data_IF_875463690193
#
_entry.id   IF_875463690193
#
_cell.length_a   1.000
_cell.length_b   1.000
_cell.length_c   1.000
_cell.angle_alpha   90.00
_cell.angle_beta   90.00
_cell.angle_gamma   90.00
#
_symmetry.space_group_name_H-M   'P 1'
#
loop_
_entity.id
_entity.type
_entity.pdbx_description
1 polymer ?
#
# COMPACT_ATOMS: atom_id res chain seq x y z
N UNK A 1 10.46 21.40 18.99
CA UNK A 1 9.70 22.27 18.12
C UNK A 1 10.94 22.94 17.17
N UNK A 2 10.87 22.44 15.94
CA UNK A 2 12.67 22.63 14.95
C UNK A 2 12.81 24.11 14.69
N UNK A 3 13.62 24.39 14.22
CA UNK A 3 14.20 25.29 13.26
C UNK A 3 13.27 26.31 12.23
N UNK A 4 12.83 25.02 11.72
CA UNK A 4 12.10 25.40 10.47
C UNK A 4 11.07 26.52 10.88
N UNK A 5 10.13 25.99 12.44
CA UNK A 5 8.87 26.06 12.65
C UNK A 5 9.04 27.56 12.97
N UNK A 6 10.28 27.69 13.85
CA UNK A 6 10.79 29.09 14.30
C UNK A 6 11.37 29.92 13.24
N UNK A 7 11.92 29.25 12.00
CA UNK A 7 12.01 30.07 10.71
C UNK A 7 10.63 30.57 10.08
N UNK A 8 9.81 29.99 9.92
CA UNK A 8 8.31 29.75 9.50
C UNK A 8 7.31 31.17 10.10
N UNK A 9 7.83 30.91 11.36
CA UNK A 9 6.81 31.78 12.63
C UNK A 9 7.51 33.31 12.04
N UNK A 10 8.53 33.08 11.28
CA UNK A 10 9.17 34.90 11.70
C UNK A 10 8.89 35.31 10.05
N UNK A 11 8.04 34.60 9.16
CA UNK A 11 7.82 34.87 7.85
C UNK A 11 6.64 35.75 8.03
N UNK A 12 6.35 37.51 7.34
CA UNK A 12 5.55 38.27 6.94
C UNK A 12 4.31 37.54 6.78
N UNK A 13 3.29 37.30 6.97
CA UNK A 13 1.75 36.93 6.31
C UNK A 13 1.87 36.70 5.05
N UNK A 14 2.34 38.08 4.30
CA UNK A 14 2.60 38.00 3.15
C UNK A 14 3.27 36.60 2.16
N UNK A 15 4.17 36.77 2.76
CA UNK A 15 5.55 36.02 2.52
C UNK A 15 5.18 34.24 2.60
N UNK A 16 3.93 34.09 3.60
CA UNK A 16 3.71 32.93 3.85
C UNK A 16 2.56 32.71 3.02
N UNK A 17 1.69 33.41 2.41
CA UNK A 17 0.21 33.64 1.03
C UNK A 17 1.56 33.72 -0.12
N UNK A 18 2.65 33.71 -0.27
CA UNK A 18 3.34 33.71 -1.60
C UNK A 18 3.61 32.19 -1.77
N UNK A 19 4.04 31.89 -0.67
CA UNK A 19 4.70 30.04 -0.63
C UNK A 19 3.71 29.35 -0.93
N UNK A 20 2.30 29.52 0.07
CA UNK A 20 1.24 28.90 -0.46
C UNK A 20 0.88 28.50 -1.48
N UNK A 21 1.02 29.65 -2.47
CA UNK A 21 0.45 29.36 -3.69
C UNK A 21 1.36 28.97 -4.15
N UNK A 22 2.69 29.24 -4.12
CA UNK A 22 3.78 28.18 -4.74
C UNK A 22 3.71 27.66 -4.59
N UNK A 23 3.19 26.43 -3.66
CA UNK A 23 3.46 25.14 -3.04
C UNK A 23 1.92 24.83 -4.27
N UNK A 24 0.91 25.24 -4.03
CA UNK A 24 -0.36 25.02 -5.16
C UNK A 24 0.18 24.89 -6.89
N UNK A 25 0.58 25.91 -6.56
CA UNK A 25 1.28 25.57 -8.33
C UNK A 25 2.13 24.59 -8.63
N UNK A 26 3.04 23.96 -7.80
CA UNK A 26 3.61 22.94 -7.80
C UNK A 26 2.69 21.65 -7.91
N UNK A 27 1.84 21.40 -7.05
CA UNK A 27 0.80 20.26 -7.21
C UNK A 27 0.09 20.16 -8.21
N UNK A 28 -0.29 21.55 -8.60
CA UNK A 28 -1.14 21.14 -9.88
C UNK A 28 -0.58 20.71 -11.12
N UNK A 29 0.67 21.23 -11.38
CA UNK A 29 1.80 20.79 -12.50
C UNK A 29 1.96 19.59 -12.55
N UNK A 30 2.12 19.19 -11.29
CA UNK A 30 2.60 17.69 -10.97
C UNK A 30 1.34 16.59 -11.09
N UNK A 31 0.14 16.79 -10.91
CA UNK A 31 -1.44 16.53 -11.09
C UNK A 31 -1.24 16.47 -12.66
N UNK A 32 -0.99 17.51 -13.64
CA UNK A 32 -0.80 17.35 -15.03
C UNK A 32 -0.20 16.55 -15.45
N UNK A 33 1.12 16.76 -15.16
CA UNK A 33 2.17 15.58 -15.52
C UNK A 33 1.74 14.15 -15.65
N UNK A 34 1.62 14.17 -14.00
CA UNK A 34 0.61 11.95 -13.98
C UNK A 34 -0.49 12.11 -15.25
N UNK A 35 -1.49 12.70 -15.32
CA UNK A 35 -2.69 12.76 -16.09
C UNK A 35 -1.49 11.90 -17.58
N UNK A 36 -0.84 13.08 -17.82
CA UNK A 36 -0.27 12.70 -19.52
C UNK A 36 0.10 11.41 -19.27
N UNK A 37 0.56 11.42 -18.27
CA UNK A 37 1.94 9.84 -18.26
C UNK A 37 0.65 8.78 -18.27
N UNK A 38 -0.30 8.86 -18.00
CA UNK A 38 -1.79 7.79 -17.86
C UNK A 38 -2.49 7.68 -18.88
N UNK A 39 -2.38 9.13 -19.67
CA UNK A 39 -2.92 9.09 -21.24
C UNK A 39 -1.72 7.97 -21.59
N UNK A 40 -0.49 8.36 -21.80
CA UNK A 40 0.66 7.60 -22.38
C UNK A 40 0.54 6.27 -22.77
N UNK A 41 0.26 5.41 -21.39
CA UNK A 41 -0.01 4.30 -21.22
C UNK A 41 -1.29 3.72 -21.20
N UNK A 42 -2.60 4.44 -21.22
CA UNK A 42 -3.82 3.76 -22.34
C UNK A 42 -4.03 4.08 -23.40
N UNK A 43 -2.62 4.74 -24.45
CA UNK A 43 -2.45 4.98 -25.44
C UNK A 43 -1.93 3.02 -26.26
N UNK A 44 -1.30 2.83 -25.28
CA UNK A 44 -0.41 1.27 -25.49
C UNK A 44 -0.95 -0.26 -25.04
N UNK A 45 -2.43 -0.10 -24.32
CA UNK A 45 -3.06 -1.27 -24.11
C UNK A 45 -2.07 -2.19 -22.70
N UNK A 46 -1.25 -1.66 -21.88
CA UNK A 46 -0.53 -1.82 -21.18
C UNK A 46 -1.40 -2.29 -19.50
N UNK A 47 -2.79 -3.05 -19.90
CA UNK A 47 -2.89 -3.10 -18.54
C UNK A 47 -3.82 -4.36 -18.41
N UNK A 48 -3.71 -5.26 -17.63
CA UNK A 48 -4.57 -6.47 -17.59
C UNK A 48 -4.65 -6.99 -16.13
N UNK A 49 -5.97 -7.85 -15.65
CA UNK A 49 -6.45 -7.80 -14.67
C UNK A 49 -6.77 -9.88 -14.84
N UNK A 50 -7.07 -10.37 -13.75
CA UNK A 50 -7.05 -11.75 -13.23
C UNK A 50 -8.26 -12.06 -12.37
N UNK A 51 -9.14 -12.23 -11.98
CA UNK A 51 -10.23 -12.58 -11.09
C UNK A 51 -10.65 -14.05 -10.72
N UNK A 52 -11.01 -14.39 -9.49
CA UNK A 52 -12.03 -15.63 -9.69
C UNK A 52 -12.93 -15.49 -9.59
N UNK A 53 -14.33 -16.47 -10.23
CA UNK A 53 -15.67 -16.03 -10.22
C UNK A 53 -16.51 -17.21 -9.85
N UNK A 54 -17.65 -16.97 -9.37
CA UNK A 54 -18.47 -18.16 -9.00
C UNK A 54 -18.99 -18.75 -10.42
N UNK A 55 -19.39 -19.76 -10.42
CA UNK A 55 -19.88 -20.22 -12.20
C UNK A 55 -21.59 -19.53 -12.62
N UNK A 56 -22.22 -19.59 -11.45
CA UNK A 56 -23.99 -18.53 -11.68
C UNK A 56 -23.65 -17.33 -11.90
N UNK A 57 -22.25 -16.21 -11.06
CA UNK A 57 -21.36 -15.07 -12.30
C UNK A 57 -21.02 -15.26 -12.95
N UNK A 58 -20.61 -16.27 -13.79
CA UNK A 58 -19.98 -16.29 -14.86
C UNK A 58 -20.16 -15.32 -15.95
N UNK A 59 -21.74 -15.20 -16.38
CA UNK A 59 -22.53 -14.67 -17.48
C UNK A 59 -22.70 -13.28 -16.80
N UNK A 60 -23.16 -12.83 -15.62
CA UNK A 60 -23.63 -11.94 -15.08
C UNK A 60 -22.05 -11.13 -15.37
N UNK A 61 -20.96 -11.77 -14.83
CA UNK A 61 -19.31 -10.72 -15.60
C UNK A 61 -19.54 -10.76 -16.61
N UNK A 62 -19.41 -11.68 -17.71
CA UNK A 62 -19.23 -11.43 -18.97
C UNK A 62 -20.31 -10.35 -19.69
N UNK A 63 -21.49 -10.47 -19.15
CA UNK A 63 -22.43 -8.93 -19.22
C UNK A 63 -21.92 -7.34 -19.07
N UNK A 64 -21.56 -7.59 -17.76
CA UNK A 64 -20.79 -6.47 -16.83
C UNK A 64 -19.43 -6.06 -17.76
N UNK A 65 -18.82 -6.84 -18.19
CA UNK A 65 -17.41 -6.62 -19.35
C UNK A 65 -18.12 -6.03 -20.45
N UNK A 66 -19.44 -6.63 -21.12
CA UNK A 66 -19.86 -6.36 -22.71
C UNK A 66 -20.19 -5.02 -22.47
N UNK A 67 -21.27 -4.35 -21.40
CA UNK A 67 -21.58 -3.47 -20.83
C UNK A 67 -20.56 -2.28 -20.71
N UNK A 68 -19.66 -2.50 -20.12
CA UNK A 68 -18.65 -1.63 -19.27
C UNK A 68 -17.93 -1.57 -20.97
N UNK A 69 -17.73 -2.40 -21.96
CA UNK A 69 -16.68 -2.03 -23.32
C UNK A 69 -17.67 -1.09 -23.94
N UNK A 70 -18.76 -1.33 -24.17
CA UNK A 70 -20.20 -0.72 -25.05
C UNK A 70 -20.28 0.54 -24.64
N UNK A 71 -20.49 0.94 -23.13
CA UNK A 71 -20.40 2.32 -22.57
C UNK A 71 -19.87 3.09 -22.77
N UNK A 72 -17.94 2.23 -23.03
CA UNK A 72 -16.60 3.23 -23.38
C UNK A 72 -16.58 3.07 -24.40
N UNK A 73 -16.79 2.61 -25.65
CA UNK A 73 -16.82 3.27 -26.90
C UNK A 73 -17.72 3.79 -27.46
N UNK A 74 -19.03 4.15 -26.84
CA UNK A 74 -19.98 5.43 -26.54
C UNK A 74 -19.26 6.82 -26.14
N UNK A 75 -18.52 6.59 -25.30
CA UNK A 75 -17.47 7.45 -24.66
C UNK A 75 -18.66 7.82 -23.39
N UNK A 76 -19.64 7.45 -23.41
CA UNK A 76 -20.87 7.04 -22.17
C UNK A 76 -20.21 6.45 -20.94
N UNK A 77 -20.77 7.00 -19.84
CA UNK A 77 -20.67 6.75 -18.17
C UNK A 77 -21.09 5.91 -17.82
N UNK A 78 -21.06 5.36 -16.93
CA UNK A 78 -21.46 4.44 -16.52
C UNK A 78 -20.86 3.81 -14.84
N UNK A 79 -21.40 4.22 -13.96
CA UNK A 79 -21.20 3.35 -12.40
C UNK A 79 -21.69 2.38 -11.79
N UNK A 80 -20.53 1.95 -11.92
CA UNK A 80 -20.73 0.10 -11.30
C UNK A 80 -20.66 0.24 -9.64
N UNK A 81 -21.89 0.65 -9.06
CA UNK A 81 -21.83 -0.14 -7.56
C UNK A 81 -22.17 -1.40 -7.39
N UNK A 82 -21.38 -1.93 -6.41
CA UNK A 82 -21.78 -2.78 -5.73
C UNK A 82 -22.80 -2.95 -4.69
N UNK A 83 -23.87 -3.62 -4.64
CA UNK A 83 -25.39 -4.03 -3.92
C UNK A 83 -25.55 -5.34 -3.33
N UNK A 84 -25.74 -5.00 -2.38
CA UNK A 84 -26.25 -6.17 -1.28
C UNK A 84 -27.09 -7.28 -2.20
N UNK A 85 -27.11 -8.46 -2.55
CA UNK A 85 -27.97 -9.17 -3.11
C UNK A 85 -29.17 -9.44 -1.86
N UNK A 86 -30.75 -9.53 -1.98
CA UNK A 86 -31.43 -9.17 -1.51
C UNK A 86 -31.35 -10.56 -0.66
N UNK A 87 -30.41 -11.25 -0.82
CA UNK A 87 -30.58 -12.53 0.09
C UNK A 87 -29.01 -12.80 1.04
N UNK A 88 -28.60 -11.49 0.67
CA UNK A 88 -27.09 -11.18 1.82
C UNK A 88 -25.99 -12.29 1.32
N UNK A 89 -26.03 -13.04 0.24
CA UNK A 89 -25.05 -14.38 0.49
C UNK A 89 -24.35 -13.54 -0.57
N UNK A 90 -24.51 -13.04 -1.84
CA UNK A 90 -24.01 -12.66 -2.91
C UNK A 90 -23.95 -10.78 -2.76
N UNK A 91 -22.89 -10.48 -4.03
CA UNK A 91 -22.63 -9.11 -4.04
C UNK A 91 -23.37 -8.65 -5.18
N UNK A 92 -24.43 -8.37 -5.41
CA UNK A 92 -25.25 -8.13 -6.60
C UNK A 92 -24.28 -6.78 -7.72
N UNK A 93 -24.11 -6.85 -8.86
CA UNK A 93 -23.80 -5.53 -9.47
C UNK A 93 -24.58 -4.65 -10.04
N UNK A 94 -24.92 -3.52 -8.85
CA UNK A 94 -26.06 -2.57 -9.84
C UNK A 94 -25.24 -1.70 -10.55
N UNK A 95 -25.69 -1.73 -11.75
CA UNK A 95 -24.98 -0.36 -12.95
C UNK A 95 -26.06 0.54 -12.84
N UNK A 96 -25.42 1.51 -11.79
CA UNK A 96 -26.34 3.03 -11.63
C UNK A 96 -25.29 3.92 -13.04
N UNK A 97 -26.45 4.11 -14.61
CA UNK A 97 -26.32 4.48 -15.45
C UNK A 97 -26.15 5.99 -15.03
N UNK A 98 -24.69 6.91 -15.52
CA UNK A 98 -24.38 8.25 -15.34
C UNK A 98 -22.86 8.35 -14.51
N UNK A 99 -21.99 7.79 -15.49
CA UNK A 99 -20.26 8.08 -14.98
C UNK A 99 -19.49 6.96 -14.89
N UNK A 100 -18.51 6.95 -15.83
CA UNK A 100 -17.93 5.51 -16.12
C UNK A 100 -16.93 5.39 -14.90
N UNK A 101 -16.64 3.95 -14.60
CA UNK A 101 -15.55 3.28 -13.78
C UNK A 101 -14.28 4.49 -14.45
N UNK A 102 -13.41 4.41 -13.12
CA UNK A 102 -11.85 4.15 -13.17
C UNK A 102 -11.49 3.43 -12.21
N UNK A 103 -10.61 2.17 -12.98
CA UNK A 103 -9.63 0.95 -12.73
C UNK A 103 -8.53 1.65 -12.89
N UNK A 104 -7.56 1.24 -12.10
CA UNK A 104 -6.11 0.93 -11.94
C UNK A 104 -5.87 -0.10 -12.31
N UNK A 105 -4.72 -0.57 -12.58
CA UNK A 105 -4.43 -2.03 -12.84
C UNK A 105 -2.62 -1.95 -12.48
N UNK A 106 -1.29 -2.94 -12.39
CA UNK A 106 -0.39 -3.13 -11.77
C UNK A 106 0.49 -3.30 -12.47
N UNK A 107 1.88 -3.47 -11.63
CA UNK A 107 3.44 -3.74 -12.03
C UNK A 107 3.32 -5.69 -12.03
N UNK A 108 4.15 -6.19 -12.37
CA UNK A 108 4.52 -7.56 -12.48
C UNK A 108 6.19 -7.23 -12.92
N UNK A 109 6.89 -7.07 -11.86
CA UNK A 109 8.11 -7.74 -10.97
C UNK A 109 8.96 -8.52 -12.00
N UNK A 110 10.35 -8.06 -12.38
CA UNK A 110 11.23 -8.87 -12.65
C UNK A 110 12.49 -8.52 -11.48
N UNK A 111 13.32 -9.19 -10.91
CA UNK A 111 14.58 -9.43 -10.03
C UNK A 111 15.85 -9.47 -10.57
N UNK A 112 16.77 -8.95 -10.26
CA UNK A 112 17.57 -7.11 -10.83
C UNK A 112 19.13 -7.54 -11.22
N UNK A 113 19.12 -6.44 -11.07
CA UNK A 113 20.86 -6.16 -11.07
C UNK A 113 21.25 -5.75 -12.76
N UNK A 114 21.38 -5.17 -13.07
CA UNK A 114 22.17 -4.25 -14.09
C UNK A 114 21.36 -2.84 -14.48
N UNK A 115 21.30 -1.86 -13.77
CA UNK A 115 21.12 -0.06 -14.33
C UNK A 115 21.71 0.54 -13.28
N UNK A 116 23.06 0.32 -12.72
CA UNK A 116 23.99 1.43 -12.80
C UNK A 116 24.66 2.00 -14.07
N UNK A 117 23.82 3.07 -13.99
CA UNK A 117 24.56 3.87 -15.05
C UNK A 117 25.89 4.02 -15.20
N UNK A 118 26.77 4.06 -16.30
CA UNK A 118 28.32 4.20 -16.59
C UNK A 118 28.35 5.76 -15.87
N UNK A 119 29.40 5.72 -14.90
CA UNK A 119 29.75 6.53 -14.50
C UNK A 119 31.11 6.37 -14.43
N UNK A 120 31.52 6.72 -15.33
CA UNK A 120 33.03 6.78 -15.94
C UNK A 120 33.93 7.48 -15.09
N UNK A 121 34.39 7.16 -13.70
CA UNK A 121 35.02 8.32 -12.43
C UNK A 121 34.48 7.27 -11.04
N UNK A 122 35.55 7.46 -10.54
CA UNK A 122 35.62 5.95 -9.43
C UNK A 122 34.81 6.92 -7.97
N UNK A 123 33.44 7.78 -8.17
CA UNK A 123 32.85 7.88 -6.78
C UNK A 123 32.15 6.96 -6.45
N UNK A 124 32.31 6.66 -5.11
CA UNK A 124 31.46 5.70 -4.29
C UNK A 124 30.48 6.52 -4.31
N UNK A 125 29.19 5.28 -3.79
CA UNK A 125 28.06 5.54 -3.30
C UNK A 125 27.77 6.46 -2.64
N UNK A 126 28.79 6.58 -1.64
CA UNK A 126 28.70 7.49 -0.22
C UNK A 126 28.67 9.00 -0.84
N UNK A 127 29.78 8.93 -1.88
CA UNK A 127 30.45 10.06 -2.37
C UNK A 127 29.00 11.05 -3.27
N UNK A 128 28.00 9.70 -3.84
CA UNK A 128 27.00 10.45 -4.86
C UNK A 128 25.88 10.33 -4.34
N UNK A 129 25.76 9.81 -2.56
CA UNK A 129 24.59 10.25 -1.56
C UNK A 129 24.16 11.56 -1.84
N UNK A 130 25.53 12.68 -1.59
CA UNK A 130 25.19 13.57 -0.94
C UNK A 130 25.09 14.85 -2.16
N UNK A 131 25.61 14.33 -3.67
CA UNK A 131 25.18 15.39 -4.77
C UNK A 131 23.79 15.67 -4.95
N UNK A 132 23.30 16.98 -5.21
CA UNK A 132 22.08 17.14 -5.58
C UNK A 132 21.40 16.48 -6.65
N UNK A 133 21.78 16.14 -7.64
CA UNK A 133 22.03 14.90 -8.90
C UNK A 133 21.11 13.50 -8.25
N UNK A 134 21.36 13.38 -7.52
CA UNK A 134 21.27 11.78 -6.65
C UNK A 134 20.09 12.05 -5.95
N UNK A 135 19.41 13.08 -6.24
CA UNK A 135 17.92 12.93 -5.93
C UNK A 135 16.84 12.48 -6.37
N UNK A 136 16.64 12.56 -7.29
CA UNK A 136 16.26 11.24 -8.40
C UNK A 136 16.58 10.03 -7.73
N UNK A 137 17.39 9.42 -8.00
CA UNK A 137 17.92 8.28 -8.14
C UNK A 137 17.76 8.11 -6.54
N UNK A 138 17.52 8.54 -5.35
CA UNK A 138 17.43 8.11 -3.91
C UNK A 138 15.82 7.82 -3.87
N UNK A 139 14.86 9.10 -4.70
CA UNK A 139 13.64 8.74 -4.40
C UNK A 139 13.04 7.02 -5.51
N UNK A 140 13.82 6.99 -6.51
CA UNK A 140 13.50 6.24 -7.00
C UNK A 140 14.04 4.76 -6.23
N UNK A 141 14.99 4.59 -5.46
CA UNK A 141 15.51 3.80 -4.53
C UNK A 141 14.27 3.14 -3.47
N UNK A 142 13.82 4.40 -2.67
CA UNK A 142 13.16 4.52 -1.60
C UNK A 142 11.72 4.28 -2.36
N UNK A 143 10.83 4.09 -3.30
CA UNK A 143 10.08 3.61 -3.73
C UNK A 143 10.23 1.88 -4.33
N UNK A 144 11.40 1.70 -4.97
CA UNK A 144 11.39 0.04 -4.93
C UNK A 144 11.43 -0.80 -3.78
N UNK A 145 12.43 -0.14 -2.77
CA UNK A 145 12.16 -0.82 -1.52
C UNK A 145 10.71 -0.98 -1.20
N UNK A 146 10.06 0.93 -1.63
CA UNK A 146 8.85 0.14 -0.35
C UNK A 146 7.43 -0.58 -1.57
N UNK A 147 7.62 -0.78 -3.27
CA UNK A 147 6.99 -1.42 -3.71
C UNK A 147 7.27 -2.69 -3.46
N UNK A 148 8.44 -3.33 -3.12
CA UNK A 148 8.64 -4.60 -2.97
C UNK A 148 8.44 -4.98 -1.05
N UNK A 149 8.71 -4.37 -0.22
CA UNK A 149 9.28 -4.43 0.78
C UNK A 149 8.22 -3.47 1.99
N UNK A 150 7.34 -2.77 1.26
CA UNK A 150 5.43 -1.87 1.96
C UNK A 150 4.68 -3.17 2.46
N UNK A 151 4.12 -3.16 3.75
CA UNK A 151 4.31 -1.40 4.68
C UNK A 151 5.52 -1.94 5.57
N UNK A 152 6.52 -1.17 5.86
CA UNK A 152 7.68 -1.11 6.84
C UNK A 152 7.67 0.13 7.51
N UNK A 153 8.60 0.45 8.35
CA UNK A 153 8.79 1.46 9.22
C UNK A 153 9.60 2.40 8.88
N UNK A 154 9.71 3.63 8.61
CA UNK A 154 10.32 4.63 8.50
C UNK A 154 11.65 4.47 9.41
N UNK A 155 12.08 3.92 10.32
CA UNK A 155 13.45 4.12 10.65
C UNK A 155 13.85 2.62 10.39
N UNK A 156 13.34 1.80 9.68
CA UNK A 156 13.86 0.34 9.47
C UNK A 156 14.13 0.66 7.41
N UNK A 157 13.51 1.57 6.75
CA UNK A 157 13.72 2.60 5.75
C UNK A 157 15.15 2.72 5.39
N UNK A 158 15.24 3.84 6.26
CA UNK A 158 16.23 4.31 6.78
C UNK A 158 17.51 3.89 7.15
N UNK A 159 17.48 2.42 7.85
CA UNK A 159 18.28 1.90 8.26
C UNK A 159 18.55 1.33 6.96
N UNK A 160 18.10 0.44 6.66
CA UNK A 160 18.00 0.08 4.76
C UNK A 160 19.05 0.54 3.71
N UNK A 161 18.29 1.92 3.82
CA UNK A 161 18.81 2.78 2.49
C UNK A 161 20.79 3.29 3.18
N UNK A 162 20.91 3.34 3.99
CA UNK A 162 22.23 3.91 5.68
C UNK A 162 23.13 2.34 4.85
N UNK A 163 22.94 1.53 4.97
CA UNK A 163 23.32 0.27 4.71
C UNK A 163 23.92 0.38 3.38
N UNK A 164 22.96 0.30 2.58
CA UNK A 164 23.03 0.06 0.50
C UNK A 164 23.51 1.09 0.26
N UNK A 165 24.07 2.44 0.98
CA UNK A 165 25.13 3.58 1.22
C UNK A 165 26.53 3.33 1.15
N UNK A 166 26.60 2.22 2.14
CA UNK A 166 27.96 2.02 3.20
C UNK A 166 28.00 2.66 4.30
N UNK A 167 27.32 3.25 4.59
CA UNK A 167 26.94 4.33 6.16
C UNK A 167 26.75 2.60 7.23
N UNK A 168 27.77 3.32 8.10
CA UNK A 168 27.46 2.27 9.55
C UNK A 168 26.46 2.41 10.00
N UNK A 169 26.14 3.72 10.44
CA UNK A 169 25.55 4.70 11.49
C UNK A 169 24.66 5.29 10.52
N UNK A 170 22.85 5.52 11.49
CA UNK A 170 21.80 6.30 11.40
C UNK A 170 22.53 7.67 11.76
N UNK A 171 23.50 8.57 10.93
CA UNK A 171 24.02 9.69 11.02
C UNK A 171 22.58 10.62 10.57
N UNK A 172 22.24 12.12 11.46
CA UNK A 172 21.04 12.76 10.98
C UNK A 172 21.26 13.24 9.72
N UNK A 173 22.39 13.17 9.07
CA UNK A 173 22.28 13.93 7.73
C UNK A 173 22.09 13.29 6.73
N UNK A 174 22.11 11.49 6.96
CA UNK A 174 21.63 10.94 6.28
C UNK A 174 20.02 10.39 6.27
N UNK A 175 19.50 10.26 7.73
CA UNK A 175 18.59 10.55 8.07
C UNK A 175 17.30 11.91 7.03
N UNK A 176 17.76 13.04 7.28
CA UNK A 176 17.37 14.35 6.85
C UNK A 176 17.27 13.86 5.20
N UNK A 177 18.51 13.77 4.57
CA UNK A 177 18.26 13.70 3.30
C UNK A 177 17.59 12.27 3.00
N UNK A 178 17.19 11.17 3.01
CA UNK A 178 15.90 10.07 3.07
C UNK A 178 14.50 10.81 3.46
N UNK A 179 14.74 11.42 4.09
CA UNK A 179 13.03 11.95 4.77
C UNK A 179 12.67 12.54 3.48
N UNK A 180 13.72 14.00 3.24
CA UNK A 180 14.02 14.91 1.78
C UNK A 180 13.43 14.54 0.58
N UNK A 181 13.28 12.89 0.43
CA UNK A 181 12.88 12.03 -0.82
C UNK A 181 11.80 11.22 -0.22
N UNK A 182 10.81 11.47 0.50
CA UNK A 182 9.77 10.74 0.78
C UNK A 182 8.40 10.80 0.03
N UNK A 183 8.62 11.59 -0.86
CA UNK A 183 7.44 12.45 -2.20
C UNK A 183 7.09 11.42 -2.79
N UNK A 184 7.38 10.13 -2.86
CA UNK A 184 6.94 9.73 -3.82
C UNK A 184 6.10 7.87 -3.19
N UNK A 185 6.58 8.17 -1.75
CA UNK A 185 5.41 7.01 -0.92
C UNK A 185 4.23 7.98 -0.17
N UNK A 186 3.57 7.10 0.51
CA UNK A 186 2.84 7.33 1.70
C UNK A 186 3.36 7.15 3.30
N UNK A 187 2.95 7.96 3.70
CA UNK A 187 3.52 7.97 5.37
C UNK A 187 2.24 7.97 5.99
N UNK A 188 2.09 6.84 6.94
CA UNK A 188 0.91 6.39 7.84
C UNK A 188 1.22 6.05 9.32
N UNK A 189 0.91 6.54 10.08
CA UNK A 189 1.26 6.77 11.47
C UNK A 189 0.67 5.21 12.19
N UNK A 190 1.34 4.52 12.85
CA UNK A 190 0.83 2.86 13.40
C UNK A 190 0.71 3.77 14.94
N UNK A 191 0.01 3.10 16.12
CA UNK A 191 0.45 3.31 17.43
C UNK A 191 1.12 2.42 18.20
N UNK A 192 2.01 2.93 19.19
CA UNK A 192 2.78 1.37 19.40
C UNK A 192 2.23 1.05 20.82
N UNK A 193 2.57 0.21 21.32
CA UNK A 193 1.82 -0.07 22.89
C UNK A 193 2.70 0.73 23.81
N UNK A 194 3.42 2.22 23.97
CA UNK A 194 4.04 2.76 24.85
C UNK A 194 3.60 3.85 24.15
N UNK A 195 2.35 3.75 23.96
CA UNK A 195 1.38 5.39 23.47
C UNK A 195 1.98 6.30 22.25
N UNK A 196 2.88 6.29 22.24
CA UNK A 196 3.53 6.77 20.74
C UNK A 196 2.76 6.15 19.51
N UNK A 197 3.05 7.05 18.20
CA UNK A 197 2.76 6.74 17.08
C UNK A 197 4.69 5.88 16.33
N UNK A 198 4.11 5.41 15.35
CA UNK A 198 5.67 4.84 14.64
C UNK A 198 5.22 5.61 12.94
N UNK A 199 5.95 5.74 12.67
CA UNK A 199 5.55 5.82 10.98
C UNK A 199 5.95 5.18 9.94
N UNK A 200 5.16 4.41 9.64
CA UNK A 200 4.97 3.30 8.58
C UNK A 200 5.18 3.58 6.41
N UNK A 201 5.97 3.34 6.59
CA UNK A 201 6.00 3.69 4.93
C UNK A 201 5.34 2.60 4.08
N UNK A 202 4.50 2.78 2.87
CA UNK A 202 3.35 2.57 1.94
C UNK A 202 3.78 2.52 0.70
N UNK A 203 4.02 2.15 -0.14
CA UNK A 203 3.78 2.30 -1.70
C UNK A 203 2.28 2.93 -1.96
N UNK A 204 2.77 4.57 -3.29
CA UNK A 204 1.36 4.89 -3.08
C UNK A 204 0.58 4.31 -4.04
N UNK A 205 -0.80 4.63 -3.30
CA UNK A 205 -2.20 4.29 -3.32
C UNK A 205 -2.24 2.70 -3.18
N UNK A 206 -1.42 1.89 -2.39
CA UNK A 206 -1.51 0.86 -1.35
C UNK A 206 -1.80 0.74 -0.24
N UNK A 207 -2.03 2.03 0.85
CA UNK A 207 -2.65 1.90 1.58
C UNK A 207 -3.88 1.38 2.02
N UNK A 208 -4.53 0.55 3.08
CA UNK A 208 -6.03 -0.27 2.68
C UNK A 208 -5.96 -0.55 4.18
N UNK A 209 -6.99 -1.18 4.62
CA UNK A 209 -7.41 -1.65 5.89
C UNK A 209 -6.73 -3.27 6.16
N UNK A 210 -6.31 -3.93 4.85
CA UNK A 210 -5.13 -4.87 4.91
C UNK A 210 -4.20 -4.72 4.05
N UNK A 211 -2.87 -5.43 4.49
CA UNK A 211 -1.78 -5.43 3.41
C UNK A 211 -1.19 -7.43 3.63
N UNK A 212 -1.03 -7.69 2.75
CA UNK A 212 -0.51 -9.02 2.22
C UNK A 212 0.56 -9.58 3.29
N UNK A 213 -0.07 -10.68 4.23
CA UNK A 213 1.04 -11.33 5.40
C UNK A 213 2.11 -11.98 4.39
N UNK A 214 3.47 -11.63 4.71
CA UNK A 214 4.70 -11.96 3.75
C UNK A 214 5.57 -12.78 4.79
N UNK A 215 5.25 -13.36 5.82
CA UNK A 215 5.58 -14.11 6.94
C UNK A 215 6.56 -13.36 7.68
N UNK A 216 6.93 -13.61 8.93
CA UNK A 216 7.78 -12.73 9.51
C UNK A 216 9.40 -12.95 9.41
N UNK A 217 10.12 -14.20 8.85
CA UNK A 217 11.55 -14.54 8.45
C UNK A 217 12.23 -13.71 9.47
N UNK A 218 13.00 -13.05 9.20
CA UNK A 218 13.96 -12.01 10.36
C UNK A 218 13.63 -10.77 10.91
N UNK A 219 12.37 -10.84 10.28
CA UNK A 219 11.42 -9.30 11.10
C UNK A 219 11.26 -9.37 12.65
N UNK A 220 11.42 -8.34 13.19
CA UNK A 220 10.74 -8.20 14.97
C UNK A 220 9.16 -7.69 14.42
N UNK A 221 8.53 -8.06 15.91
CA UNK A 221 7.32 -7.92 15.16
C UNK A 221 6.42 -6.70 15.18
N UNK A 222 7.69 -5.90 16.05
CA UNK A 222 7.29 -4.29 15.71
C UNK A 222 7.26 -3.72 14.42
N UNK A 223 8.34 -4.61 13.75
CA UNK A 223 8.77 -4.08 12.56
C UNK A 223 7.45 -4.43 10.97
N UNK A 224 6.43 -5.03 11.87
CA UNK A 224 5.45 -5.63 10.95
C UNK A 224 3.96 -4.77 11.32
N UNK A 225 3.85 -4.40 10.33
CA UNK A 225 2.96 -3.53 10.09
C UNK A 225 1.36 -4.37 10.59
N UNK A 226 0.92 -3.53 11.90
CA UNK A 226 -0.39 -3.87 12.39
C UNK A 226 -1.79 -4.40 10.97
N UNK A 227 -1.47 -3.66 9.75
CA UNK A 227 -1.92 -4.07 8.57
C UNK A 227 -1.88 -5.71 7.34
N UNK A 228 -0.81 -6.05 8.10
CA UNK A 228 -0.37 -7.28 8.04
C UNK A 228 -0.73 -8.14 8.28
N UNK A 229 -0.63 -7.85 10.11
CA UNK A 229 -0.96 -8.81 10.85
C UNK A 229 -2.87 -8.87 10.68
N UNK A 230 -3.54 -8.18 10.56
CA UNK A 230 -5.40 -8.10 10.49
C UNK A 230 -5.56 -8.94 8.92
N UNK A 231 -4.30 -9.67 8.20
CA UNK A 231 -4.38 -10.20 7.00
C UNK A 231 -4.31 -11.51 7.39
N UNK A 232 -3.08 -11.97 8.37
CA UNK A 232 -2.88 -13.00 8.92
C UNK A 232 -4.06 -13.32 9.94
N UNK A 233 -4.63 -12.51 10.65
CA UNK A 233 -6.02 -12.61 11.06
C UNK A 233 -7.29 -13.40 10.18
N UNK A 234 -6.81 -12.27 9.43
CA UNK A 234 -8.41 -12.64 8.70
C UNK A 234 -8.31 -13.80 8.06
N UNK A 235 -6.87 -14.58 7.56
CA UNK A 235 -6.46 -16.03 7.01
C UNK A 235 -6.80 -16.98 8.23
N UNK A 236 -6.85 -16.89 9.44
CA UNK A 236 -6.84 -17.83 10.01
C UNK A 236 -8.00 -17.69 11.46
N UNK A 237 -8.96 -16.69 10.85
CA UNK A 237 -10.29 -16.53 11.81
C UNK A 237 -10.96 -17.79 12.77
N UNK A 238 -11.17 -18.69 11.65
CA UNK A 238 -11.76 -20.08 12.79
C UNK A 238 -10.97 -20.58 13.71
N UNK A 239 -9.18 -20.54 13.37
CA UNK A 239 -8.86 -21.32 14.43
C UNK A 239 -8.33 -20.15 15.77
N UNK A 240 -8.50 -18.91 15.07
CA UNK A 240 -8.40 -18.07 16.19
C UNK A 240 -9.63 -18.06 17.46
N UNK A 241 -11.03 -18.14 16.59
CA UNK A 241 -12.29 -18.05 17.42
C UNK A 241 -12.20 -19.20 18.56
N UNK A 242 -11.46 -20.70 17.60
CA UNK A 242 -11.81 -21.58 18.65
C UNK A 242 -10.59 -21.62 19.79
N UNK A 243 -9.37 -20.81 19.71
CA UNK A 243 -8.54 -20.93 20.54
C UNK A 243 -8.91 -20.68 21.88
N UNK A 244 -8.27 -21.18 22.58
CA UNK A 244 -8.60 -20.53 24.64
C UNK A 244 -7.65 -19.64 24.72
N UNK A 245 -6.43 -19.20 24.16
CA UNK A 245 -5.84 -18.29 24.29
C UNK A 245 -5.37 -17.67 22.53
N UNK A 246 -6.04 -16.67 21.83
CA UNK A 246 -6.28 -16.61 20.48
C UNK A 246 -5.16 -15.93 20.68
N UNK A 247 -4.52 -14.47 21.12
CA UNK A 247 -2.94 -13.93 21.10
C UNK A 247 -2.15 -14.90 21.21
N UNK A 248 -1.73 -16.01 21.52
CA UNK A 248 -0.89 -16.99 21.87
C UNK A 248 -1.05 -17.93 20.35
N UNK A 249 -2.32 -18.19 19.74
CA UNK A 249 -2.70 -18.90 18.39
C UNK A 249 -2.27 -17.97 17.57
N UNK A 250 -2.12 -16.81 17.12
CA UNK A 250 -1.95 -15.87 16.28
C UNK A 250 -0.58 -15.58 16.35
N UNK A 251 0.24 -15.66 17.94
CA UNK A 251 1.59 -15.75 18.08
C UNK A 251 2.57 -16.98 17.39
N UNK A 252 1.63 -18.17 17.50
CA UNK A 252 2.04 -19.53 16.62
C UNK A 252 2.32 -19.50 15.12
N UNK A 253 1.18 -19.27 14.95
CA UNK A 253 0.89 -18.83 13.12
C UNK A 253 1.95 -17.88 12.48
N UNK A 254 2.83 -16.73 13.27
CA UNK A 254 3.33 -15.77 13.20
C UNK A 254 5.24 -16.46 13.33
N UNK A 255 5.00 -17.41 13.85
CA UNK A 255 6.50 -18.25 14.31
C UNK A 255 7.10 -17.58 15.50
N UNK A 256 6.00 -17.28 16.21
CA UNK A 256 6.71 -16.11 17.17
C UNK A 256 6.86 -17.62 18.65
N UNK A 257 8.28 -18.10 18.86
CA UNK A 257 9.03 -19.12 19.79
C UNK A 257 7.82 -18.78 21.50
N UNK A 258 8.44 -17.35 21.63
CA UNK A 258 7.85 -17.16 23.00
C UNK A 258 7.07 -15.79 22.97
N UNK A 259 6.11 -15.68 24.34
CA UNK A 259 5.69 -14.84 24.69
C UNK A 259 5.97 -14.08 25.81
N UNK A 260 6.77 -13.14 25.77
CA UNK A 260 6.95 -12.46 26.62
C UNK A 260 5.68 -11.13 26.74
N UNK A 261 6.10 -10.70 27.87
CA UNK A 261 4.72 -9.45 28.37
C UNK A 261 4.95 -8.51 27.68
N UNK A 262 5.52 -8.01 26.80
CA UNK A 262 5.36 -6.82 25.72
C UNK A 262 4.97 -7.42 24.17
N UNK A 263 5.26 -8.68 23.83
CA UNK A 263 5.02 -9.29 22.54
C UNK A 263 3.66 -9.37 22.87
N UNK A 264 2.93 -10.07 23.94
CA UNK A 264 1.20 -10.16 24.34
C UNK A 264 0.97 -9.03 24.19
N UNK A 265 1.44 -7.69 24.74
CA UNK A 265 0.84 -6.77 24.71
C UNK A 265 0.57 -6.02 23.71
N UNK A 266 1.54 -6.49 22.10
CA UNK A 266 1.20 -5.90 21.19
C UNK A 266 0.64 -6.38 20.34
N UNK A 267 0.47 -7.89 20.05
CA UNK A 267 -0.03 -8.59 19.73
C UNK A 267 -1.58 -8.50 20.25
N UNK A 268 -1.89 -8.25 21.20
CA UNK A 268 -3.51 -8.31 21.69
C UNK A 268 -3.73 -6.47 21.25
N UNK A 269 -2.87 -5.77 21.15
CA UNK A 269 -3.12 -4.34 20.68
C UNK A 269 -3.93 -4.64 18.70
N UNK A 270 -3.02 -5.03 18.18
CA UNK A 270 -3.08 -5.81 16.76
C UNK A 270 -4.31 -6.45 16.68
N UNK A 271 -4.58 -7.64 17.31
CA UNK A 271 -5.83 -8.11 17.55
C UNK A 271 -7.22 -7.69 17.90
N UNK A 272 -7.26 -6.39 19.04
CA UNK A 272 -7.86 -5.58 19.18
C UNK A 272 -8.44 -4.54 18.17
N UNK A 273 -7.30 -3.63 17.71
CA UNK A 273 -7.58 -2.97 16.25
C UNK A 273 -8.02 -4.05 15.41
N UNK A 274 -7.75 -5.00 14.86
CA UNK A 274 -8.45 -5.85 14.17
C UNK A 274 -9.85 -6.25 14.07
N UNK A 275 -10.29 -6.84 15.61
CA UNK A 275 -12.15 -6.75 15.55
C UNK A 275 -12.29 -5.67 15.59
N UNK A 276 -11.77 -4.55 16.07
CA UNK A 276 -12.57 -2.80 15.82
C UNK A 276 -13.12 -2.56 14.03
N UNK A 277 -11.94 -2.77 13.23
CA UNK A 277 -11.87 -3.08 12.09
C UNK A 277 -11.94 -4.25 10.95
N UNK A 278 -13.12 -4.88 11.15
CA UNK A 278 -13.33 -5.94 10.44
C UNK A 278 -13.05 -5.65 9.04
N UNK A 279 -12.16 -6.74 8.07
CA UNK A 279 -12.67 -6.06 6.65
C UNK A 279 -13.77 -6.33 5.69
N UNK A 280 -14.09 -5.62 4.08
CA UNK A 280 -14.83 -5.50 3.67
C UNK A 280 -15.58 -7.39 3.66
N UNK A 281 -14.78 -8.31 3.51
CA UNK A 281 -14.95 -10.19 3.55
C UNK A 281 -14.43 -10.07 4.45
N UNK A 282 -15.60 -9.56 5.34
CA UNK A 282 -15.62 -10.46 6.87
C UNK A 282 -15.71 -11.97 6.81
N UNK A 283 -14.61 -12.90 6.80
CA UNK A 283 -14.69 -14.17 6.89
C UNK A 283 -15.57 -14.53 7.66
N UNK A 284 -16.57 -13.96 8.52
CA UNK A 284 -17.75 -14.85 9.62
C UNK A 284 -18.78 -14.67 8.43
N UNK A 285 -19.02 -14.06 7.44
CA UNK A 285 -19.93 -13.72 6.53
C UNK A 285 -19.39 -14.88 5.73
N UNK A 286 -18.50 -15.13 5.14
CA UNK A 286 -18.47 -16.33 4.77
C UNK A 286 -19.00 -17.48 5.27
N UNK A 287 -19.02 -17.74 6.09
CA UNK A 287 -19.83 -18.94 6.85
C UNK A 287 -21.04 -18.97 6.66
N UNK A 288 -22.33 -17.72 5.97
CA UNK A 288 -23.40 -18.15 5.50
C UNK A 288 -23.41 -18.54 3.93
N UNK A 289 -22.17 -18.87 2.86
CA UNK A 289 -22.62 -19.39 2.03
C UNK A 289 -22.15 -21.00 2.25
N UNK A 290 -23.15 -21.51 0.99
CA UNK A 290 -23.27 -22.95 1.04
C UNK A 290 -22.29 -23.50 0.35
N UNK A 291 -21.52 -25.13 0.92
CA UNK A 291 -20.39 -25.76 0.96
C UNK A 291 -20.37 -26.54 -0.18
N UNK A 292 -21.14 -26.63 -1.38
CA UNK A 292 -21.22 -26.78 -2.69
C UNK A 292 -20.30 -26.14 -3.54
N UNK A 293 -18.87 -26.35 -3.43
CA UNK A 293 -17.96 -25.79 -4.30
C UNK A 293 -18.34 -25.63 -6.00
N UNK A 294 -19.43 -24.67 -6.30
CA UNK A 294 -19.38 -24.00 -7.93
C UNK A 294 -18.92 -23.43 -8.19
N UNK A 295 -17.56 -22.99 -8.24
CA UNK A 295 -17.11 -21.52 -9.29
C UNK A 295 -15.83 -21.89 -10.22
N UNK A 296 -15.79 -20.58 -11.24
CA UNK A 296 -14.83 -21.06 -12.81
C UNK A 296 -13.84 -20.19 -12.62
N UNK A 297 -12.84 -20.01 -13.67
CA UNK A 297 -11.42 -19.01 -13.44
C UNK A 297 -12.06 -18.14 -14.83
N UNK A 298 -12.23 -17.02 -14.62
CA UNK A 298 -12.60 -15.76 -15.97
C UNK A 298 -11.46 -15.34 -16.16
N UNK A 299 -10.74 -15.33 -17.38
CA UNK A 299 -9.95 -14.24 -17.89
C UNK A 299 -10.12 -12.96 -18.48
N UNK A 300 -9.93 -11.82 -17.53
CA UNK A 300 -10.08 -10.72 -18.32
C UNK A 300 -8.74 -9.82 -19.07
N UNK A 301 -9.34 -9.67 -20.63
CA UNK A 301 -8.43 -8.92 -21.72
C UNK A 301 -9.15 -7.96 -21.84
N UNK A 302 -8.29 -6.22 -21.65
CA UNK A 302 -9.11 -5.54 -22.35
C UNK A 302 -9.21 -5.53 -23.57
N UNK A 303 -9.66 -5.59 -24.66
CA UNK A 303 -10.01 -4.82 -26.09
C UNK A 303 -9.80 -3.38 -26.39
#
# INVERSE_FOLDING_TARGET
MTNVDAAFNRLSKRDKDSLARQALARVHAKKEQNQSFRAGKKARNEVRIERWVPRDQVEEVRQLLSLYADARQRREAMWIRVAPSPDGQHSGLVIDDTSQLIRQHPMSMTEPDKRLGTHSGTASLRDLFHMPSYKSELRHLIAEIVAAEGPLPLDVLELKMARRHGYSSRGTRILDRIGACLDGVELHAEPETNGRERPFVWARGTFGPRAPWRGRRDRDLADISRHEWADLLDRNGDELEAAEDPVRAAAALAGVKSLVKSTRELLTAYRDWWQANPSIIDWRNQRQLPADGQGERVVLSEG
#
